data_IF_944843655764
#
_entry.id   IF_944843655764
#
_cell.length_a   1.000
_cell.length_b   1.000
_cell.length_c   1.000
_cell.angle_alpha   90.00
_cell.angle_beta   90.00
_cell.angle_gamma   90.00
#
_symmetry.space_group_name_H-M   'P 1'
#
loop_
_entity.id
_entity.type
_entity.pdbx_description
1 polymer ?
#
# COMPACT_ATOMS: atom_id res chain seq x y z
N UNK A 1 4.07 8.73 3.45
CA UNK A 1 2.64 9.21 3.11
C UNK A 1 2.59 8.69 1.45
N UNK A 2 1.51 7.92 1.40
CA UNK A 2 1.27 7.54 0.66
C UNK A 2 0.22 8.02 -0.82
N UNK A 3 0.30 7.43 -2.61
CA UNK A 3 -0.90 8.43 -3.20
C UNK A 3 -1.39 7.47 -3.85
N UNK A 4 -2.35 7.65 -4.80
CA UNK A 4 -3.82 6.69 -5.68
C UNK A 4 -2.58 6.33 -6.33
N UNK A 5 -2.97 5.26 -6.55
CA UNK A 5 -2.28 4.13 -7.57
C UNK A 5 -0.56 4.34 -7.17
N UNK A 6 -0.12 3.85 -6.14
CA UNK A 6 1.27 3.84 -5.37
C UNK A 6 1.11 2.41 -5.10
N UNK A 7 2.03 1.49 -5.49
CA UNK A 7 2.03 0.37 -4.85
C UNK A 7 3.02 0.11 -3.57
N UNK A 8 2.36 -0.48 -2.82
CA UNK A 8 2.40 -1.28 -1.52
C UNK A 8 2.20 -2.19 -1.06
N UNK A 9 3.11 -2.86 -0.06
CA UNK A 9 3.08 -4.12 0.56
C UNK A 9 2.70 -4.37 1.86
N UNK A 10 2.03 -5.29 2.38
CA UNK A 10 1.43 -5.32 3.89
C UNK A 10 2.40 -5.51 4.48
N UNK A 11 2.83 -5.39 5.85
CA UNK A 11 3.89 -5.74 6.36
C UNK A 11 3.49 -7.22 7.42
N UNK A 12 2.68 -6.97 7.80
CA UNK A 12 1.58 -8.35 8.85
C UNK A 12 1.90 -9.92 7.70
N UNK A 13 2.09 -9.79 6.54
CA UNK A 13 1.59 -10.79 5.55
C UNK A 13 2.75 -10.41 4.40
N UNK A 14 3.80 -10.36 4.62
CA UNK A 14 4.83 -10.17 3.52
C UNK A 14 5.39 -10.66 2.18
N UNK A 15 4.02 -11.53 2.18
CA UNK A 15 3.44 -12.54 1.03
C UNK A 15 2.32 -11.96 -0.06
N UNK A 16 1.92 -11.14 0.27
CA UNK A 16 1.08 -10.10 -0.09
C UNK A 16 1.10 -8.79 -1.14
N UNK A 17 2.30 -9.28 -2.12
CA UNK A 17 3.16 -7.94 -3.57
C UNK A 17 1.97 -7.76 -4.10
N UNK A 18 2.06 -6.63 -5.07
CA UNK A 18 0.85 -6.39 -5.90
C UNK A 18 0.10 -5.20 -5.20
N UNK A 19 -0.55 -4.88 -4.09
CA UNK A 19 -1.25 -4.15 -3.78
C UNK A 19 -1.36 -3.00 -4.11
N UNK A 20 -2.45 -2.20 -4.78
CA UNK A 20 -2.08 -0.80 -5.07
C UNK A 20 -3.14 0.05 -4.46
N UNK A 21 -3.06 1.62 -3.91
CA UNK A 21 -3.83 2.04 -3.61
C UNK A 21 -5.02 3.07 -4.36
N UNK A 22 -5.91 2.47 -3.93
CA UNK A 22 -7.38 3.13 -4.96
C UNK A 22 -8.30 3.99 -4.09
N UNK A 23 -7.88 4.35 -3.10
CA UNK A 23 -8.95 4.82 -2.07
C UNK A 23 -8.08 5.55 -0.82
N UNK A 24 -8.41 6.68 -0.38
CA UNK A 24 -7.49 7.22 0.59
C UNK A 24 -8.02 8.06 1.76
N UNK A 25 -8.52 7.27 3.31
CA UNK A 25 -9.28 7.99 4.05
C UNK A 25 -8.53 8.38 4.48
N UNK A 26 -8.53 10.48 4.54
CA UNK A 26 -7.34 10.93 5.64
C UNK A 26 -8.07 11.82 6.90
N UNK A 27 -9.49 11.21 7.25
CA UNK A 27 -10.42 11.74 8.32
C UNK A 27 -9.96 11.36 9.25
N UNK A 28 -9.26 10.19 9.87
CA UNK A 28 -8.74 9.48 11.20
C UNK A 28 -7.65 10.18 11.63
N UNK A 29 -6.76 10.35 12.95
CA UNK A 29 -5.60 10.38 12.97
C UNK A 29 -4.27 9.11 12.69
N UNK A 30 -4.49 8.31 12.46
CA UNK A 30 -4.11 7.21 11.49
C UNK A 30 -4.85 7.39 10.19
N UNK A 31 -4.44 7.64 8.96
CA UNK A 31 -5.01 7.54 7.86
C UNK A 31 -5.17 6.19 6.95
N UNK A 32 -6.48 5.63 6.62
CA UNK A 32 -6.37 4.45 5.85
C UNK A 32 -6.53 4.64 4.32
N UNK A 33 -5.77 3.65 3.83
CA UNK A 33 -5.58 3.25 2.50
C UNK A 33 -6.57 2.08 2.44
N UNK A 34 -7.42 2.41 1.29
CA UNK A 34 -8.09 0.70 0.14
C UNK A 34 -6.91 0.38 -0.50
N UNK A 35 -6.67 -0.90 -0.41
CA UNK A 35 -5.73 -1.25 -1.71
C UNK A 35 -7.11 -2.18 -2.20
N UNK A 36 -6.43 -2.51 -3.51
CA UNK A 36 -6.80 -3.34 -4.52
C UNK A 36 -5.98 -4.28 -4.99
N UNK A 37 -5.76 -5.46 -4.94
CA UNK A 37 -4.33 -6.58 -5.15
C UNK A 37 -4.78 -7.24 -6.63
N UNK A 38 -4.36 -7.48 -7.14
CA UNK A 38 -3.61 -8.21 -8.13
C UNK A 38 -4.54 -9.66 -8.48
N UNK A 39 -4.55 -10.36 -7.65
CA UNK A 39 -5.16 -11.84 -7.63
C UNK A 39 -7.25 -11.75 -7.18
N UNK A 40 -6.98 -10.03 -7.08
CA UNK A 40 -8.78 -9.63 -7.15
C UNK A 40 -8.88 -9.63 -5.55
N UNK A 41 -10.04 -8.70 -5.11
CA UNK A 41 -10.14 -8.45 -3.91
C UNK A 41 -9.93 -7.08 -3.42
N UNK A 42 -10.50 -6.35 -2.13
CA UNK A 42 -10.10 -5.18 -1.54
C UNK A 42 -9.99 -5.11 -0.60
N UNK A 43 -9.36 -4.14 0.15
CA UNK A 43 -9.51 -4.20 1.99
C UNK A 43 -8.78 -2.78 2.68
N UNK A 44 -9.17 -1.97 3.56
CA UNK A 44 -8.57 -0.89 4.18
C UNK A 44 -7.54 -1.27 4.69
N UNK A 45 -6.28 -0.74 4.65
CA UNK A 45 -5.38 -0.90 5.77
C UNK A 45 -4.90 0.71 6.64
N UNK A 46 -4.28 0.62 7.76
CA UNK A 46 -3.81 1.55 8.21
C UNK A 46 -2.58 2.04 7.61
N UNK A 47 -2.04 2.80 7.16
CA UNK A 47 -0.56 3.27 7.16
C UNK A 47 0.41 2.65 7.76
N UNK A 48 0.13 2.28 9.23
CA UNK A 48 1.61 1.29 9.67
C UNK A 48 1.44 0.11 9.08
N UNK A 49 0.42 -0.48 8.71
CA UNK A 49 0.49 -1.77 8.12
C UNK A 49 1.14 -1.83 6.57
N UNK A 50 1.24 -0.83 6.08
CA UNK A 50 1.90 -0.79 4.86
C UNK A 50 3.17 0.20 4.14
N UNK A 51 4.08 -0.73 3.54
CA UNK A 51 5.09 -0.44 3.14
C UNK A 51 5.38 -0.13 1.62
N UNK A 52 5.66 0.78 1.49
CA UNK A 52 6.32 1.05 -0.43
C UNK A 52 6.83 -0.21 -0.70
N UNK A 53 6.13 -0.91 -2.06
CA UNK A 53 6.45 -1.51 -2.87
C UNK A 53 8.24 -1.38 -3.96
N UNK A 54 9.31 -1.07 -2.87
CA UNK A 54 10.26 -1.09 -3.00
C UNK A 54 10.76 -2.18 -4.45
N UNK A 55 10.02 -1.58 -5.79
CA UNK A 55 10.71 -2.13 -7.20
C UNK A 55 11.66 -2.03 -6.82
N UNK A 56 13.16 -3.29 -7.19
CA UNK A 56 14.18 -3.31 -7.10
C UNK A 56 15.20 -1.83 -7.90
N UNK A 57 14.50 -1.37 -8.46
CA UNK A 57 15.61 -0.20 -8.72
C UNK A 57 16.36 0.98 -8.03
N UNK A 58 17.64 0.04 -7.94
CA UNK A 58 18.63 0.95 -7.91
C UNK A 58 18.46 2.22 -8.12
N UNK A 59 18.69 3.36 -7.24
CA UNK A 59 18.67 4.48 -7.08
C UNK A 59 20.46 4.86 -6.66
N UNK A 60 21.18 4.62 -7.30
CA UNK A 60 22.38 4.93 -6.77
C UNK A 60 22.84 5.74 -7.18
N UNK A 61 22.74 7.20 -7.05
CA UNK A 61 23.80 8.65 -7.47
C UNK A 61 24.19 9.17 -6.21
#
# INVERSE_FOLDING_TARGET
MFALNDRVVRDELRATRGAAIVELDLSNEEPLYRLTYDEGGQGWWPQSALSAEIDGGDDGE
#
